data_IF_506668763939
#
_entry.id   IF_506668763939
#
_cell.length_a   1.000
_cell.length_b   1.000
_cell.length_c   1.000
_cell.angle_alpha   90.00
_cell.angle_beta   90.00
_cell.angle_gamma   90.00
#
_symmetry.space_group_name_H-M   'P 1'
#
loop_
_entity.id
_entity.type
_entity.pdbx_description
1 polymer ?
#
# COMPACT_ATOMS: atom_id res chain seq x y z
N UNK A 1 34.85 69.20 -12.89
CA UNK A 1 35.03 67.66 -12.93
C UNK A 1 33.41 67.59 -11.50
N UNK A 2 32.33 67.74 -12.72
CA UNK A 2 31.04 67.46 -10.91
C UNK A 2 31.22 66.10 -11.37
N UNK A 3 30.62 65.51 -10.09
CA UNK A 3 30.50 64.01 -9.74
C UNK A 3 29.19 64.34 -9.45
N UNK A 4 28.29 63.32 -10.54
CA UNK A 4 27.12 63.26 -10.21
C UNK A 4 26.57 61.52 -9.34
N UNK A 5 26.62 62.65 -8.10
CA UNK A 5 25.78 61.70 -7.04
C UNK A 5 24.27 61.19 -7.61
N UNK A 6 24.43 60.00 -8.25
CA UNK A 6 23.00 59.51 -8.39
C UNK A 6 22.56 58.53 -7.65
N UNK A 7 21.87 59.27 -6.55
CA UNK A 7 20.86 59.00 -5.65
C UNK A 7 20.32 58.25 -6.16
N UNK A 8 19.77 56.78 -6.16
CA UNK A 8 18.95 56.08 -6.41
C UNK A 8 17.35 56.29 -5.48
N UNK A 9 16.46 56.70 -6.04
CA UNK A 9 15.21 57.37 -5.14
C UNK A 9 14.81 55.91 -4.30
N UNK A 10 14.68 56.21 -3.19
CA UNK A 10 14.21 55.33 -2.18
C UNK A 10 12.89 54.62 -2.33
N UNK A 11 12.25 55.26 -3.12
CA UNK A 11 11.13 54.51 -3.95
C UNK A 11 11.07 53.24 -4.40
N UNK A 12 12.34 53.57 -5.22
CA UNK A 12 12.82 51.98 -6.07
C UNK A 12 13.67 50.96 -5.14
N UNK A 13 14.07 51.37 -4.24
CA UNK A 13 15.22 50.71 -3.04
C UNK A 13 13.98 49.57 -2.09
N UNK A 14 12.95 50.67 -1.78
CA UNK A 14 11.55 50.09 -0.89
C UNK A 14 11.07 48.95 -1.53
N UNK A 15 11.01 49.10 -3.37
CA UNK A 15 10.02 48.12 -3.84
C UNK A 15 11.33 47.33 -3.59
N UNK A 16 12.44 46.63 -4.34
CA UNK A 16 12.90 45.83 -4.69
C UNK A 16 13.33 44.96 -2.98
N UNK A 17 13.40 45.72 -1.89
CA UNK A 17 12.88 45.27 -0.64
C UNK A 17 11.55 44.16 -0.30
N UNK A 18 10.52 45.40 -0.76
CA UNK A 18 8.89 44.35 -0.66
C UNK A 18 9.07 43.15 -1.51
N UNK A 19 9.83 42.94 -2.83
CA UNK A 19 9.54 42.27 -3.71
C UNK A 19 10.44 41.38 -3.08
N UNK A 20 11.69 40.90 -2.16
CA UNK A 20 12.28 39.99 -1.95
C UNK A 20 12.05 39.73 -1.09
N UNK A 21 11.09 40.76 -0.04
CA UNK A 21 9.83 39.79 1.22
C UNK A 21 9.11 38.91 0.58
N UNK A 22 8.34 39.17 -0.73
CA UNK A 22 7.53 38.22 -0.90
C UNK A 22 7.65 37.32 -1.72
N UNK A 23 8.70 37.12 -2.42
CA UNK A 23 9.56 36.10 -2.88
C UNK A 23 10.00 35.22 -1.78
N UNK A 24 10.68 35.86 -0.99
CA UNK A 24 11.14 34.63 0.21
C UNK A 24 9.52 34.26 1.34
N UNK A 25 8.66 34.64 1.45
CA UNK A 25 7.26 34.22 1.86
C UNK A 25 6.96 33.08 1.02
N UNK A 26 7.02 33.19 -0.10
CA UNK A 26 6.57 32.29 -1.21
C UNK A 26 7.29 31.33 -1.72
N UNK A 27 8.59 31.34 -1.11
CA UNK A 27 9.59 30.23 -1.45
C UNK A 27 9.77 29.35 -0.28
N UNK A 28 9.14 29.73 1.30
CA UNK A 28 8.75 29.68 2.75
C UNK A 28 7.49 28.90 2.67
N UNK A 29 6.29 28.91 1.37
CA UNK A 29 5.21 28.46 1.38
C UNK A 29 5.28 27.19 0.69
N UNK A 30 6.43 27.42 -0.42
CA UNK A 30 6.69 25.85 -0.90
C UNK A 30 7.55 25.52 -0.47
N UNK A 31 8.19 25.48 0.38
CA UNK A 31 9.47 24.60 0.86
C UNK A 31 8.00 23.90 2.49
N UNK A 32 7.37 24.50 2.95
CA UNK A 32 6.01 24.06 3.72
C UNK A 32 5.44 23.04 3.22
N UNK A 33 4.59 23.19 1.83
CA UNK A 33 4.05 22.25 1.32
C UNK A 33 4.48 21.24 1.16
N UNK A 34 5.38 21.86 0.90
CA UNK A 34 6.50 20.17 -0.18
C UNK A 34 6.83 18.88 1.50
N UNK A 35 7.22 20.10 2.23
CA UNK A 35 7.21 19.58 3.52
C UNK A 35 6.06 18.51 3.90
N UNK A 36 5.06 19.21 4.29
CA UNK A 36 4.18 18.66 4.56
C UNK A 36 3.55 17.60 3.67
N UNK A 37 3.88 17.33 2.36
CA UNK A 37 3.17 16.37 1.39
C UNK A 37 4.85 15.11 1.83
N UNK A 38 5.65 15.13 1.71
CA UNK A 38 6.80 14.33 1.99
C UNK A 38 6.89 13.36 3.57
N UNK A 39 6.03 14.32 4.41
CA UNK A 39 5.84 13.73 5.85
C UNK A 39 4.81 12.89 6.03
N UNK A 40 3.37 13.15 4.99
CA UNK A 40 2.34 12.14 4.10
C UNK A 40 2.56 11.77 3.59
N UNK A 41 2.74 11.70 2.68
CA UNK A 41 3.65 10.64 1.69
C UNK A 41 4.24 9.30 2.38
N UNK A 42 5.38 9.63 3.57
CA UNK A 42 6.06 8.79 4.46
C UNK A 42 5.09 7.97 5.28
N UNK A 43 4.05 8.02 5.96
CA UNK A 43 3.11 7.05 6.31
C UNK A 43 2.60 6.31 5.14
N UNK A 44 2.63 6.68 3.84
CA UNK A 44 1.94 5.78 3.04
C UNK A 44 3.08 5.19 2.27
N UNK A 45 4.12 4.47 3.03
CA UNK A 45 5.07 3.37 2.59
C UNK A 45 4.95 2.35 1.05
N UNK A 46 5.06 2.52 -0.13
CA UNK A 46 4.71 2.25 -0.95
C UNK A 46 5.89 1.13 -1.33
N UNK A 47 5.80 -0.50 -1.55
CA UNK A 47 6.81 -1.50 -1.83
C UNK A 47 6.06 -1.67 -3.30
N UNK A 48 7.85 -1.89 -3.81
CA UNK A 48 7.47 -2.72 -5.20
C UNK A 48 7.57 -4.08 -4.86
N UNK A 49 7.13 -4.54 -5.25
CA UNK A 49 6.85 -6.70 -5.38
C UNK A 49 7.12 -7.07 -6.81
N UNK A 50 7.92 -7.95 -6.99
CA UNK A 50 8.45 -8.83 -8.53
C UNK A 50 8.03 -10.03 -8.31
N UNK A 51 7.00 -10.61 -9.07
CA UNK A 51 6.92 -12.40 -9.67
C UNK A 51 8.50 -12.65 -10.41
N UNK A 52 8.52 -13.90 -9.78
CA UNK A 52 9.92 -14.27 -9.71
C UNK A 52 10.29 -14.63 -11.58
N UNK A 53 9.00 -15.04 -12.14
CA UNK A 53 9.26 -15.02 -13.56
C UNK A 53 8.95 -13.75 -14.33
N UNK A 54 9.07 -12.79 -13.43
CA UNK A 54 8.96 -11.08 -14.00
C UNK A 54 7.38 -11.11 -15.14
N UNK A 55 6.54 -11.96 -14.79
CA UNK A 55 5.31 -11.75 -15.32
C UNK A 55 4.61 -10.41 -15.29
N UNK A 56 4.28 -10.69 -13.72
CA UNK A 56 3.65 -9.39 -12.68
C UNK A 56 4.59 -8.63 -11.97
N UNK A 57 4.78 -7.36 -12.19
CA UNK A 57 4.79 -6.38 -11.47
C UNK A 57 3.58 -5.21 -10.05
N UNK A 58 3.43 -5.12 -8.99
CA UNK A 58 2.85 -4.41 -8.27
C UNK A 58 3.51 -3.28 -7.40
N UNK A 59 2.81 -2.66 -6.84
CA UNK A 59 3.06 -1.70 -5.36
C UNK A 59 1.73 -1.70 -4.60
N UNK A 60 2.24 -2.01 -3.61
CA UNK A 60 1.75 -2.37 -2.22
C UNK A 60 2.10 -1.54 -1.41
N UNK A 61 1.07 -0.55 -0.95
CA UNK A 61 0.84 0.49 0.07
C UNK A 61 0.43 -0.41 1.77
N UNK A 62 0.99 0.52 2.10
CA UNK A 62 0.88 0.66 3.73
C UNK A 62 -0.59 0.67 4.11
N UNK A 63 -1.08 -0.35 4.75
CA UNK A 63 -2.55 0.23 5.44
C UNK A 63 -2.14 1.23 6.61
N UNK A 64 -2.84 2.52 5.59
CA UNK A 64 -3.49 3.23 6.90
C UNK A 64 -4.70 4.02 6.56
N UNK A 65 -5.79 3.57 6.93
CA UNK A 65 -7.18 4.14 6.84
C UNK A 65 -7.46 3.35 5.54
N UNK A 66 -6.87 2.63 4.97
CA UNK A 66 -7.58 1.54 4.28
C UNK A 66 -8.54 0.33 4.44
N UNK A 67 -9.24 0.13 4.00
CA UNK A 67 -10.71 -0.86 4.52
C UNK A 67 -10.03 -1.96 3.41
N UNK A 68 -9.66 -3.26 4.17
CA UNK A 68 -9.14 -4.94 3.04
C UNK A 68 -10.85 -4.84 3.31
N UNK A 69 -10.79 -5.62 1.71
CA UNK A 69 -11.73 -6.08 1.04
C UNK A 69 -11.10 -7.29 0.54
N UNK A 70 -12.49 -8.09 -0.15
CA UNK A 70 -12.18 -9.32 -0.11
C UNK A 70 -11.84 -9.60 -1.71
N UNK A 71 -10.57 -10.54 -1.64
CA UNK A 71 -9.59 -11.01 -2.90
C UNK A 71 -8.78 -10.02 -2.94
N UNK A 72 -8.35 -8.97 -2.20
CA UNK A 72 -7.31 -7.34 -1.95
C UNK A 72 -5.87 -8.85 -1.98
N UNK A 73 -5.00 -8.59 -2.73
CA UNK A 73 -3.62 -9.02 -2.43
C UNK A 73 -2.56 -8.26 -1.06
N UNK A 74 -2.57 -9.00 -0.01
CA UNK A 74 -1.90 -8.18 0.92
C UNK A 74 -0.76 -8.41 1.03
N UNK A 75 0.34 -7.90 2.07
CA UNK A 75 1.70 -8.06 2.13
C UNK A 75 1.35 -8.40 3.40
N UNK A 76 1.77 -9.70 3.99
CA UNK A 76 1.97 -10.15 5.31
C UNK A 76 3.49 -10.13 5.79
N UNK A 77 3.90 -9.67 7.20
CA UNK A 77 4.95 -10.23 7.37
C UNK A 77 5.15 -10.35 8.85
N UNK A 78 5.80 -11.39 8.97
CA UNK A 78 6.34 -12.44 10.32
C UNK A 78 7.69 -12.54 10.01
N UNK A 79 8.26 -12.44 11.14
CA UNK A 79 9.36 -12.39 11.63
C UNK A 79 10.53 -11.63 10.58
N UNK A 80 10.23 -10.59 10.09
CA UNK A 80 10.69 -10.07 8.90
C UNK A 80 10.66 -10.49 7.55
N UNK A 81 10.10 -11.82 7.11
CA UNK A 81 9.93 -12.67 5.93
C UNK A 81 8.40 -12.16 5.58
N UNK A 82 8.56 -11.59 4.36
CA UNK A 82 7.13 -11.09 3.39
C UNK A 82 6.66 -12.21 2.72
N UNK A 83 5.40 -12.28 2.82
CA UNK A 83 4.52 -13.30 2.25
C UNK A 83 3.09 -12.55 1.48
N UNK A 84 3.24 -12.72 0.24
CA UNK A 84 1.84 -12.15 -0.60
C UNK A 84 0.78 -13.32 -0.37
N UNK A 85 0.22 -12.96 0.20
CA UNK A 85 -2.04 -13.35 0.48
C UNK A 85 -2.87 -12.88 -0.29
N UNK A 86 -3.73 -14.08 -0.60
CA UNK A 86 -5.07 -12.94 -1.24
C UNK A 86 -5.87 -13.54 -0.01
N UNK A 87 -6.95 -12.25 0.43
CA UNK A 87 -7.77 -11.89 1.22
C UNK A 87 -8.99 -12.78 0.42
N UNK A 88 -9.49 -14.11 1.29
CA UNK A 88 -10.76 -14.52 0.99
C UNK A 88 -12.02 -14.25 2.03
N UNK A 89 -11.64 -14.46 2.68
CA UNK A 89 -12.63 -14.15 4.03
C UNK A 89 -12.22 -12.81 5.19
N UNK A 90 -13.29 -12.15 5.35
CA UNK A 90 -13.43 -11.19 6.46
C UNK A 90 -13.88 -11.54 7.57
N UNK A 91 -13.66 -10.96 8.53
CA UNK A 91 -14.06 -11.12 10.33
C UNK A 91 -15.29 -11.18 9.71
N UNK A 92 -15.98 -12.51 10.82
CA UNK A 92 -17.43 -12.65 10.87
C UNK A 92 -17.96 -13.81 9.81
N UNK A 93 -16.97 -13.86 8.74
CA UNK A 93 -16.91 -15.14 7.23
C UNK A 93 -17.30 -16.32 7.94
N UNK A 94 -18.00 -17.08 7.29
CA UNK A 94 -18.35 -18.60 7.14
C UNK A 94 -17.53 -19.19 5.90
N UNK A 95 -16.19 -20.04 6.51
CA UNK A 95 -15.66 -20.32 5.51
C UNK A 95 -15.63 -22.21 5.46
N UNK A 96 -15.64 -22.42 3.56
CA UNK A 96 -15.84 -24.02 3.88
C UNK A 96 -15.30 -24.29 2.80
N UNK A 97 -14.25 -25.25 2.94
CA UNK A 97 -13.66 -26.47 2.05
C UNK A 97 -14.00 -26.87 1.83
N UNK A 98 -15.01 -28.38 0.61
CA UNK A 98 -15.32 -28.98 0.47
C UNK A 98 -15.06 -29.51 -0.99
N UNK A 99 -14.14 -30.84 -1.05
CA UNK A 99 -14.04 -31.50 -2.45
C UNK A 99 -12.56 -30.04 -3.26
N UNK A 100 -12.12 -29.90 -2.54
CA UNK A 100 -11.19 -28.49 -3.21
C UNK A 100 -11.90 -27.35 -3.73
N UNK A 101 -13.46 -27.50 -3.00
CA UNK A 101 -14.03 -26.30 -3.20
C UNK A 101 -14.43 -25.16 -2.35
N UNK A 102 -13.66 -24.01 -2.52
CA UNK A 102 -14.18 -22.71 -1.36
C UNK A 102 -15.03 -22.25 -1.30
N UNK A 103 -16.22 -21.94 -0.18
CA UNK A 103 -17.22 -21.26 -0.42
C UNK A 103 -17.12 -20.49 0.75
N UNK A 104 -17.46 -19.19 0.78
CA UNK A 104 -17.52 -18.11 1.33
C UNK A 104 -19.26 -17.59 2.15
N UNK A 105 -19.37 -18.00 3.16
CA UNK A 105 -21.09 -18.00 3.53
C UNK A 105 -21.83 -18.36 2.79
N UNK A 106 -21.70 -19.63 2.57
CA UNK A 106 -22.51 -20.48 1.24
C UNK A 106 -22.03 -20.51 -0.21
N UNK A 107 -21.75 -19.28 -0.57
CA UNK A 107 -21.42 -18.92 -1.60
C UNK A 107 -19.89 -19.77 -2.61
N UNK A 108 -19.93 -20.09 -3.61
CA UNK A 108 -18.65 -20.41 -4.37
C UNK A 108 -18.10 -19.18 -4.41
N UNK A 109 -16.67 -19.68 -4.06
CA UNK A 109 -15.70 -18.75 -4.25
C UNK A 109 -14.59 -18.89 -5.48
N UNK A 110 -14.49 -17.55 -6.27
CA UNK A 110 -13.43 -18.15 -7.51
C UNK A 110 -12.28 -18.23 -6.80
N UNK A 111 -11.25 -19.20 -7.67
CA UNK A 111 -10.60 -19.68 -6.76
C UNK A 111 -9.59 -19.67 -8.08
N UNK A 112 -9.67 -19.11 -9.36
CA UNK A 112 -8.46 -19.27 -10.55
C UNK A 112 -7.08 -18.91 -10.16
N UNK A 113 -7.30 -18.08 -9.30
CA UNK A 113 -5.93 -17.66 -9.00
C UNK A 113 -5.39 -17.87 -7.29
N UNK A 114 -6.00 -18.68 -7.08
CA UNK A 114 -5.70 -18.88 -5.50
C UNK A 114 -5.25 -20.80 -5.55
N UNK A 115 -4.47 -21.17 -4.37
CA UNK A 115 -3.86 -22.70 -4.16
C UNK A 115 -5.22 -23.04 -2.91
N UNK A 116 -6.13 -23.76 -2.81
CA UNK A 116 -7.18 -24.34 -2.17
C UNK A 116 -6.66 -25.84 -2.27
N UNK A 117 -6.54 -25.69 -0.56
CA UNK A 117 -6.32 -26.87 0.34
C UNK A 117 -6.88 -28.16 -0.01
N UNK A 118 -7.24 -29.63 -0.79
CA UNK A 118 -7.69 -30.57 -0.59
C UNK A 118 -8.50 -31.17 0.95
N UNK A 119 -7.92 -30.47 1.71
CA UNK A 119 -8.51 -30.83 2.70
C UNK A 119 -9.52 -29.87 3.02
N UNK A 120 -10.58 -30.98 3.76
CA UNK A 120 -12.02 -30.31 4.07
C UNK A 120 -12.13 -29.43 5.44
N UNK A 121 -12.51 -28.18 5.00
CA UNK A 121 -12.27 -27.64 6.25
C UNK A 121 -13.47 -26.48 6.61
N UNK A 122 -13.92 -25.92 7.95
CA UNK A 122 -15.21 -25.63 8.12
C UNK A 122 -14.78 -24.26 9.57
N UNK A 123 -15.35 -23.26 9.14
CA UNK A 123 -14.76 -22.42 9.95
C UNK A 123 -15.02 -21.20 10.00
N UNK A 124 -15.40 -20.09 10.81
CA UNK A 124 -15.77 -18.84 11.36
C UNK A 124 -14.47 -18.18 11.35
N UNK A 125 -13.99 -16.89 10.49
CA UNK A 125 -13.07 -16.07 10.56
C UNK A 125 -13.35 -14.94 11.84
N UNK A 126 -12.43 -15.49 12.85
CA UNK A 126 -12.39 -14.61 14.04
C UNK A 126 -12.16 -12.65 13.91
N UNK A 127 -13.05 -12.41 15.06
CA UNK A 127 -12.82 -10.46 15.08
C UNK A 127 -11.50 -10.50 14.92
N UNK A 128 -10.96 -9.29 14.29
CA UNK A 128 -9.57 -8.65 13.64
C UNK A 128 -8.84 -9.49 12.88
N UNK A 129 -8.88 -10.76 12.64
CA UNK A 129 -8.46 -11.85 11.63
C UNK A 129 -9.41 -12.16 10.37
N UNK A 130 -8.52 -12.32 9.24
CA UNK A 130 -8.49 -12.60 8.05
C UNK A 130 -8.58 -14.04 7.18
N UNK A 131 -9.13 -14.36 6.84
CA UNK A 131 -8.76 -15.61 5.86
C UNK A 131 -7.96 -15.66 4.77
N UNK A 132 -6.71 -16.08 4.49
CA UNK A 132 -5.35 -15.77 3.48
C UNK A 132 -5.43 -17.23 2.71
N UNK A 133 -4.79 -16.91 1.82
CA UNK A 133 -4.59 -18.26 0.77
C UNK A 133 -3.30 -17.67 -0.10
N UNK A 134 -2.34 -18.34 -0.58
CA UNK A 134 -1.54 -18.30 -1.38
C UNK A 134 -1.94 -17.93 -2.49
N UNK A 135 -1.81 -16.78 -3.31
CA UNK A 135 -1.72 -16.59 -4.81
C UNK A 135 -0.76 -17.21 -5.93
N UNK A 136 -1.40 -18.37 -6.13
CA UNK A 136 -0.90 -18.94 -7.63
C UNK A 136 -0.07 -18.08 -8.68
N UNK A 137 -0.54 -16.85 -8.99
CA UNK A 137 0.04 -15.88 -9.48
C UNK A 137 1.35 -15.18 -9.29
N UNK A 138 1.84 -15.93 -8.02
CA UNK A 138 3.16 -15.26 -7.43
C UNK A 138 4.08 -16.87 -7.12
N UNK A 139 4.99 -17.30 -7.97
CA UNK A 139 5.47 -18.50 -8.04
C UNK A 139 6.54 -18.01 -6.78
N UNK A 140 6.46 -17.24 -5.09
CA UNK A 140 6.94 -16.76 -4.49
C UNK A 140 7.11 -18.46 -3.45
N UNK A 141 8.72 -18.27 -3.92
CA UNK A 141 8.70 -19.77 -3.03
C UNK A 141 8.58 -19.38 -0.93
N UNK A 142 7.88 -18.39 -0.52
CA UNK A 142 7.57 -18.48 0.76
C UNK A 142 6.96 -20.24 0.79
N UNK A 143 7.70 -20.71 1.84
CA UNK A 143 7.21 -22.32 2.51
C UNK A 143 5.88 -22.10 2.35
N UNK A 144 4.95 -23.17 2.70
CA UNK A 144 3.67 -22.94 2.61
C UNK A 144 3.31 -22.53 4.52
N UNK A 145 2.72 -21.36 4.41
CA UNK A 145 2.90 -21.48 5.21
C UNK A 145 0.99 -21.83 5.73
N UNK A 146 1.13 -22.58 7.13
CA UNK A 146 0.00 -23.55 7.51
C UNK A 146 -1.61 -22.23 8.49
N UNK A 147 -1.01 -21.20 8.38
CA UNK A 147 -1.94 -20.35 9.10
C UNK A 147 -2.82 -19.60 7.90
N UNK A 148 -4.44 -20.15 8.13
CA UNK A 148 -5.10 -19.94 7.48
C UNK A 148 -6.04 -18.27 7.70
N UNK A 149 -5.97 -18.15 9.83
CA UNK A 149 -6.50 -16.77 9.97
C UNK A 149 -5.23 -16.00 10.12
N UNK A 150 -5.22 -14.80 9.71
CA UNK A 150 -3.99 -14.01 9.89
C UNK A 150 -4.83 -12.48 10.60
N UNK A 151 -4.12 -12.31 11.55
CA UNK A 151 -4.24 -11.31 12.55
C UNK A 151 -4.07 -9.83 11.64
N UNK A 152 -5.07 -9.32 11.80
CA UNK A 152 -4.99 -7.60 11.07
C UNK A 152 -3.67 -7.31 11.16
N UNK A 153 -2.90 -7.31 12.91
CA UNK A 153 -1.82 -6.17 13.66
C UNK A 153 -0.79 -6.64 12.57
N UNK A 154 -0.17 -8.36 11.35
CA UNK A 154 0.50 -8.61 10.46
C UNK A 154 0.73 -8.09 9.08
N UNK A 155 -0.77 -7.85 8.52
CA UNK A 155 -0.72 -7.44 7.81
C UNK A 155 -0.08 -5.98 6.97
N UNK A 156 1.02 -5.78 6.50
CA UNK A 156 1.97 -4.43 6.33
C UNK A 156 1.29 -3.97 5.12
N UNK A 157 0.72 -4.37 4.16
CA UNK A 157 0.05 -3.12 3.34
C UNK A 157 -0.67 -4.34 2.02
N UNK A 158 -1.34 -3.29 0.95
CA UNK A 158 -2.37 -4.14 0.29
C UNK A 158 -2.08 -3.55 -0.87
N UNK A 159 -2.17 -4.43 -1.56
CA UNK A 159 -2.01 -4.17 -3.50
C UNK A 159 -2.96 -3.14 -4.29
N UNK A 160 -2.09 -1.94 -4.43
CA UNK A 160 -3.12 -1.11 -4.98
C UNK A 160 -2.97 -0.65 -6.81
N UNK A 161 -2.21 -1.61 -7.13
CA UNK A 161 -1.56 -1.49 -8.36
C UNK A 161 -0.99 -2.21 -9.15
N UNK A 162 -1.34 -3.25 -9.92
CA UNK A 162 -0.40 -3.86 -10.62
C UNK A 162 -0.71 -3.86 -12.04
N UNK A 163 0.53 -4.52 -12.87
CA UNK A 163 0.34 -4.56 -14.29
C UNK A 163 1.14 -6.46 -14.75
N UNK A 164 0.71 -6.72 -15.70
CA UNK A 164 1.62 -8.13 -16.32
C UNK A 164 2.48 -7.39 -17.40
N UNK A 165 3.55 -7.67 -17.19
CA UNK A 165 4.65 -7.47 -18.36
C UNK A 165 4.82 -8.43 -19.39
N UNK A 166 4.20 -7.74 -20.79
CA UNK A 166 4.31 -8.39 -21.72
C UNK A 166 5.51 -9.32 -22.70
#
# INVERSE_FOLDING_TARGET
>A
MCAYDFDMPDVIMKSRLAMLRIVGVLMLMVVLVLGGIGIYMRDKLVYNYWDKQKTKIGNIMKISGYTIDRGDLVMIDIEGHRYLQRIVGLPGDRIQIKNGILYVNGSEFDTKDIEVDSMSFSGTVPEKEYYVLDDRSFLYDSGRFDIRFMPECLIRGVEVFSYKVK
#
